data_IF_585058203626
#
_entry.id   IF_585058203626
#
_cell.length_a   1.000
_cell.length_b   1.000
_cell.length_c   1.000
_cell.angle_alpha   90.00
_cell.angle_beta   90.00
_cell.angle_gamma   90.00
#
_symmetry.space_group_name_H-M   'P 1'
#
loop_
_entity.id
_entity.type
_entity.pdbx_description
1 polymer ?
#
# COMPACT_ATOMS: atom_id res chain seq x y z
N UNK A 1 30.19 10.10 24.06
CA UNK A 1 28.95 10.98 23.26
C UNK A 1 28.74 10.92 21.42
N UNK A 2 29.87 11.46 21.19
CA UNK A 2 29.80 11.04 19.50
C UNK A 2 29.61 9.78 18.65
N UNK A 3 29.86 8.94 19.42
CA UNK A 3 29.82 7.35 18.67
C UNK A 3 27.82 7.05 18.68
N UNK A 4 27.69 7.68 19.68
CA UNK A 4 25.77 7.30 20.02
C UNK A 4 25.48 8.37 18.66
N UNK A 5 25.74 9.46 18.22
CA UNK A 5 24.75 10.73 17.69
C UNK A 5 25.60 9.81 15.66
N UNK A 6 26.82 9.71 15.76
CA UNK A 6 26.86 8.99 14.49
C UNK A 6 26.27 7.56 14.38
N UNK A 7 25.67 6.51 15.21
CA UNK A 7 25.39 5.80 14.54
C UNK A 7 23.23 6.12 14.78
N UNK A 8 23.17 6.91 15.62
CA UNK A 8 21.85 8.01 15.52
C UNK A 8 21.88 8.14 13.75
N UNK A 9 22.34 8.84 13.06
CA UNK A 9 22.63 9.54 12.05
C UNK A 9 22.67 8.72 10.87
N UNK A 10 23.42 7.45 11.21
CA UNK A 10 23.86 6.64 10.12
C UNK A 10 22.27 5.39 9.97
N UNK A 11 21.62 5.07 11.25
CA UNK A 11 20.27 4.50 11.49
C UNK A 11 19.61 5.66 10.52
N UNK A 12 18.98 6.89 10.99
CA UNK A 12 18.29 7.09 10.15
C UNK A 12 18.20 7.76 9.14
N UNK A 13 19.57 7.90 8.25
CA UNK A 13 19.64 8.05 7.05
C UNK A 13 19.37 6.41 5.79
N UNK A 14 19.70 5.36 7.08
CA UNK A 14 19.32 4.12 6.15
C UNK A 14 17.65 3.96 6.26
N UNK A 15 17.16 4.17 7.25
CA UNK A 15 15.55 3.84 7.25
C UNK A 15 14.97 5.18 6.58
N UNK A 16 15.60 6.51 6.03
CA UNK A 16 14.97 7.43 4.65
C UNK A 16 15.28 6.54 3.39
N UNK A 17 16.39 5.90 3.46
CA UNK A 17 16.91 5.51 2.00
C UNK A 17 15.79 4.13 1.87
N UNK A 18 15.58 3.30 2.89
CA UNK A 18 14.60 2.07 2.57
C UNK A 18 12.82 2.73 1.98
N UNK A 19 12.61 3.52 2.99
CA UNK A 19 11.14 4.76 2.64
C UNK A 19 11.30 4.61 0.82
N UNK A 20 12.07 6.12 0.47
CA UNK A 20 12.78 6.08 -0.67
C UNK A 20 12.80 5.19 -1.87
N UNK A 21 13.30 3.83 -1.46
CA UNK A 21 13.43 2.67 -2.23
C UNK A 21 12.18 2.23 -2.33
N UNK A 22 11.37 1.95 -1.52
CA UNK A 22 10.04 1.44 -1.30
C UNK A 22 8.98 2.23 -2.31
N UNK A 23 9.11 3.53 -2.38
CA UNK A 23 8.42 4.75 -2.95
C UNK A 23 8.80 4.52 -4.56
N UNK A 24 10.26 4.68 -4.44
CA UNK A 24 10.53 4.27 -6.38
C UNK A 24 10.26 2.88 -6.38
N UNK A 25 10.03 2.18 -5.86
CA UNK A 25 9.77 0.66 -6.23
C UNK A 25 8.48 0.38 -6.38
N UNK A 26 7.45 0.97 -5.82
CA UNK A 26 5.87 1.25 -5.96
C UNK A 26 5.36 2.11 -6.96
N UNK A 27 6.27 3.31 -7.69
CA UNK A 27 6.09 4.12 -8.86
C UNK A 27 6.55 3.55 -9.92
N UNK A 28 8.10 2.85 -9.40
CA UNK A 28 7.81 1.75 -10.67
C UNK A 28 7.34 0.99 -11.18
N UNK A 29 6.92 -0.31 -10.01
CA UNK A 29 5.71 -1.13 -10.57
C UNK A 29 4.65 -0.49 -11.06
N UNK A 30 3.78 0.66 -10.71
CA UNK A 30 2.92 1.40 -11.55
C UNK A 30 2.82 1.60 -12.93
N UNK A 31 4.38 2.43 -13.31
CA UNK A 31 4.85 2.51 -14.80
C UNK A 31 5.92 2.02 -15.35
N UNK A 32 6.31 0.75 -14.63
CA UNK A 32 7.29 -0.44 -15.33
C UNK A 32 7.03 -0.27 -16.96
N UNK A 33 5.93 -0.07 -17.48
CA UNK A 33 5.70 -0.32 -19.00
C UNK A 33 5.95 0.49 -19.46
N UNK A 34 5.56 1.80 -18.99
CA UNK A 34 5.64 2.87 -19.97
C UNK A 34 7.20 3.33 -19.90
N UNK A 35 7.61 3.68 -18.72
CA UNK A 35 9.03 3.35 -18.92
C UNK A 35 10.18 2.93 -19.62
N UNK A 36 9.71 1.25 -19.82
CA UNK A 36 10.32 0.21 -20.77
C UNK A 36 10.18 0.83 -22.31
N UNK A 37 9.13 1.38 -22.91
CA UNK A 37 8.33 1.28 -24.09
C UNK A 37 8.95 2.81 -24.23
N UNK A 38 8.98 4.10 -23.42
CA UNK A 38 9.55 4.90 -23.95
C UNK A 38 11.48 4.71 -24.32
N UNK A 39 11.77 4.17 -23.07
CA UNK A 39 13.54 3.69 -23.34
C UNK A 39 14.19 2.51 -24.84
N UNK A 40 12.80 1.59 -24.85
CA UNK A 40 12.90 1.20 -26.31
C UNK A 40 12.86 2.08 -27.49
N UNK A 41 11.93 3.32 -27.28
CA UNK A 41 11.77 4.73 -28.50
C UNK A 41 12.86 4.56 -28.56
N UNK A 42 13.49 5.13 -27.43
CA UNK A 42 15.07 6.06 -27.37
C UNK A 42 16.50 5.36 -27.66
N UNK A 43 16.42 4.35 -28.00
CA UNK A 43 17.62 3.13 -27.91
C UNK A 43 18.01 2.71 -26.60
N UNK A 44 17.39 3.30 -25.44
CA UNK A 44 18.36 3.25 -24.32
C UNK A 44 18.30 1.51 -23.82
N UNK A 45 19.25 1.08 -24.48
CA UNK A 45 19.20 -0.72 -23.98
C UNK A 45 19.26 -0.93 -22.45
N UNK A 46 20.87 0.10 -21.98
CA UNK A 46 21.33 -0.29 -20.39
C UNK A 46 20.09 0.21 -19.44
N UNK A 47 19.08 1.00 -19.86
CA UNK A 47 18.02 1.24 -18.84
C UNK A 47 16.98 0.16 -19.35
N UNK A 48 16.98 -0.26 -20.47
CA UNK A 48 15.66 -1.42 -20.67
C UNK A 48 16.07 -2.62 -20.01
N UNK A 49 17.56 -3.03 -20.02
CA UNK A 49 18.06 -4.08 -19.04
C UNK A 49 18.18 -3.90 -17.56
N UNK A 50 18.59 -2.76 -17.28
CA UNK A 50 18.47 -2.63 -15.71
C UNK A 50 17.06 -2.75 -14.97
N UNK A 51 16.37 -2.11 -15.83
CA UNK A 51 14.48 -2.25 -15.56
C UNK A 51 14.21 -3.90 -15.25
N UNK A 52 14.47 -4.49 -16.62
CA UNK A 52 14.54 -6.07 -16.84
C UNK A 52 14.80 -7.03 -15.15
N UNK A 53 16.42 -6.55 -14.79
CA UNK A 53 16.64 -7.11 -13.74
C UNK A 53 16.27 -6.78 -13.01
N UNK A 54 15.56 -5.45 -12.55
CA UNK A 54 14.37 -5.03 -11.61
C UNK A 54 13.64 -5.91 -11.16
N UNK A 55 13.01 -6.11 -12.46
CA UNK A 55 11.18 -6.50 -12.12
C UNK A 55 11.64 -8.16 -11.94
N UNK A 56 12.39 -9.10 -12.87
CA UNK A 56 12.59 -10.24 -13.00
C UNK A 56 13.70 -11.10 -12.44
N UNK A 57 13.56 -11.88 -11.46
CA UNK A 57 14.52 -12.67 -10.65
C UNK A 57 14.65 -13.28 -11.61
N UNK A 58 14.02 -14.07 -12.27
CA UNK A 58 14.17 -15.20 -13.65
C UNK A 58 13.26 -15.05 -14.75
N UNK A 59 13.80 -14.84 -15.95
CA UNK A 59 13.59 -14.59 -17.35
C UNK A 59 14.40 -15.90 -18.01
N UNK A 60 13.85 -16.92 -18.79
CA UNK A 60 14.40 -18.24 -19.60
C UNK A 60 13.34 -18.33 -20.88
N UNK A 61 14.00 -18.30 -21.78
CA UNK A 61 13.32 -18.54 -22.46
C UNK A 61 13.83 -19.69 -23.31
N UNK A 62 12.63 -21.24 -22.91
CA UNK A 62 13.22 -22.41 -23.49
C UNK A 62 12.40 -23.06 -24.69
N UNK A 63 12.73 -23.78 -25.55
CA UNK A 63 12.33 -23.84 -26.72
C UNK A 63 11.26 -22.91 -26.95
N UNK A 64 11.02 -21.99 -27.45
CA UNK A 64 9.96 -20.94 -27.03
C UNK A 64 8.79 -20.58 -26.07
N UNK A 65 9.04 -21.27 -25.31
CA UNK A 65 8.32 -21.15 -24.45
C UNK A 65 8.78 -19.77 -23.07
N UNK A 66 8.39 -19.05 -22.97
CA UNK A 66 8.95 -18.05 -21.89
C UNK A 66 7.97 -18.57 -20.66
N UNK A 67 9.53 -18.35 -19.40
CA UNK A 67 9.10 -18.68 -18.25
C UNK A 67 9.96 -17.55 -17.35
N UNK A 68 9.00 -16.63 -16.41
CA UNK A 68 9.30 -15.72 -15.87
C UNK A 68 8.76 -16.07 -14.64
N UNK A 69 9.46 -15.34 -13.80
CA UNK A 69 9.63 -15.38 -11.87
C UNK A 69 10.06 -13.75 -11.70
N UNK A 70 8.66 -13.08 -10.82
CA UNK A 70 8.93 -11.84 -10.52
C UNK A 70 10.16 -11.65 -9.16
N UNK A 71 10.59 -10.69 -9.24
CA UNK A 71 11.63 -10.04 -8.14
C UNK A 71 10.64 -10.55 -6.51
N UNK A 72 11.30 -10.57 -5.42
CA UNK A 72 10.14 -10.99 -4.61
C UNK A 72 9.23 -9.25 -4.08
N UNK A 73 9.99 -8.36 -4.36
CA UNK A 73 9.47 -6.98 -3.64
C UNK A 73 8.65 -6.64 -5.18
N UNK A 74 8.82 -6.95 -6.39
CA UNK A 74 8.23 -6.62 -6.98
C UNK A 74 6.89 -7.19 -7.21
N UNK A 75 6.78 -8.37 -6.61
CA UNK A 75 6.04 -9.18 -6.53
C UNK A 75 4.58 -9.27 -5.65
N UNK A 76 5.14 -8.52 -4.30
CA UNK A 76 4.16 -8.38 -3.28
C UNK A 76 3.87 -6.87 -3.43
N UNK A 77 4.43 -5.81 -4.07
CA UNK A 77 3.87 -4.98 -4.92
C UNK A 77 2.87 -4.76 -6.01
N UNK A 78 3.23 -5.34 -6.90
CA UNK A 78 2.31 -5.99 -8.13
C UNK A 78 0.87 -6.59 -7.41
N UNK A 79 1.15 -7.39 -6.78
CA UNK A 79 0.13 -8.34 -5.76
C UNK A 79 -0.73 -7.02 -4.83
N UNK A 80 -0.26 -5.97 -4.63
CA UNK A 80 -0.90 -5.16 -3.76
C UNK A 80 -1.80 -3.76 -4.09
N UNK A 81 -1.38 -3.86 -5.55
CA UNK A 81 -1.09 -2.77 -7.01
C UNK A 81 -2.99 -3.38 -7.87
N UNK A 82 -2.59 -4.94 -8.31
CA UNK A 82 -3.72 -5.87 -8.13
C UNK A 82 -4.47 -5.55 -7.09
N UNK A 83 -5.88 -5.44 -6.48
CA UNK A 83 -6.45 -5.71 -5.24
C UNK A 83 -6.60 -4.13 -5.14
N UNK A 84 -5.78 -3.59 -5.22
CA UNK A 84 -6.17 -1.70 -4.69
C UNK A 84 -6.19 -0.84 -6.10
N UNK A 85 -5.96 -1.56 -7.20
CA UNK A 85 -6.14 -0.67 -7.75
C UNK A 85 -7.13 -1.56 -9.47
N UNK A 86 -7.70 -2.53 -8.48
CA UNK A 86 -8.64 -3.62 -9.33
C UNK A 86 -9.95 -2.63 -9.20
N UNK A 87 -10.79 -2.40 -10.37
CA UNK A 87 -12.03 -1.81 -10.19
C UNK A 87 -13.00 -2.73 -9.58
N UNK A 88 -12.76 -3.88 -9.35
CA UNK A 88 -13.51 -4.88 -8.61
C UNK A 88 -13.81 -4.70 -7.34
N UNK A 89 -14.26 -3.51 -6.88
CA UNK A 89 -15.50 -3.56 -6.27
C UNK A 89 -16.20 -5.16 -6.76
N UNK A 90 -16.37 -5.65 -5.81
CA UNK A 90 -17.36 -6.33 -5.79
C UNK A 90 -18.49 -5.75 -5.74
N UNK A 91 -19.56 -5.99 -7.40
CA UNK A 91 -20.90 -5.40 -6.96
C UNK A 91 -22.01 -5.84 -5.72
N UNK A 92 -21.50 -4.45 -4.77
CA UNK A 92 -22.05 -5.29 -3.21
C UNK A 92 -23.91 -5.14 -3.39
N UNK A 93 -24.16 -6.10 -4.92
CA UNK A 93 -25.57 -6.10 -5.26
C UNK A 93 -26.03 -6.68 -4.20
N UNK A 94 -26.10 -7.27 -2.66
CA UNK A 94 -26.66 -7.74 -1.46
C UNK A 94 -26.32 -7.02 -0.22
N UNK A 95 -25.87 -5.75 -0.75
CA UNK A 95 -25.58 -4.27 0.60
C UNK A 95 -27.21 -4.13 -0.17
N UNK A 96 -28.43 -4.52 0.96
CA UNK A 96 -29.43 -3.20 1.25
C UNK A 96 -28.87 -1.92 1.24
N UNK A 97 -29.39 -1.22 0.28
CA UNK A 97 -29.33 0.60 0.53
C UNK A 97 -29.73 0.66 2.08
N UNK A 98 -29.51 0.78 2.44
CA UNK A 98 -30.10 0.87 3.93
C UNK A 98 -29.22 2.72 4.03
N UNK A 99 -30.20 3.34 3.35
CA UNK A 99 -29.93 5.00 3.88
C UNK A 99 -29.56 4.66 4.93
N UNK A 100 -28.15 5.19 5.74
CA UNK A 100 -27.56 5.90 6.74
C UNK A 100 -28.27 7.06 7.21
N UNK A 101 -29.66 6.88 7.48
CA UNK A 101 -30.49 8.11 7.58
C UNK A 101 -31.36 7.24 9.57
N UNK A 102 -30.92 8.53 10.04
CA UNK A 102 -31.27 8.57 11.46
C UNK A 102 -32.29 8.09 11.98
N UNK A 103 -32.77 6.64 12.31
CA UNK A 103 -34.05 6.36 13.01
C UNK A 103 -34.49 7.56 13.99
N UNK A 104 -35.84 7.80 13.35
CA UNK A 104 -36.32 8.90 13.92
C UNK A 104 -36.47 8.68 15.76
N UNK A 105 -36.49 10.06 16.30
CA UNK A 105 -36.05 9.74 17.92
C UNK A 105 -37.68 8.96 17.76
N UNK A 106 -37.59 8.13 18.88
CA UNK A 106 -38.93 7.99 19.63
C UNK A 106 -39.19 9.33 20.21
N UNK A 107 -40.25 9.70 20.51
CA UNK A 107 -41.32 11.01 20.79
C UNK A 107 -41.96 10.93 22.11
N UNK A 108 -41.15 9.46 22.96
CA UNK A 108 -41.20 9.51 24.46
C UNK A 108 -40.12 10.13 25.16
N UNK A 109 -40.76 11.13 25.70
CA UNK A 109 -40.02 11.96 27.21
C UNK A 109 -40.49 10.68 27.84
N UNK A 110 -39.80 10.10 28.14
CA UNK A 110 -40.34 8.72 29.38
C UNK A 110 -39.40 9.93 30.11
N UNK A 111 -39.13 10.03 30.96
CA UNK A 111 -38.51 10.74 32.39
C UNK A 111 -37.60 9.46 33.12
N UNK A 112 -36.28 9.60 32.26
CA UNK A 112 -35.53 8.31 33.03
C UNK A 112 -35.22 8.86 34.64
N UNK A 113 -36.55 8.55 35.38
CA UNK A 113 -35.78 8.97 36.93
C UNK A 113 -34.82 7.71 36.69
N UNK A 114 -33.74 8.16 37.87
CA UNK A 114 -32.40 7.23 38.03
C UNK A 114 -31.54 6.62 36.79
N UNK A 115 -31.35 7.05 35.91
CA UNK A 115 -29.91 7.70 35.34
C UNK A 115 -29.24 8.18 36.65
N UNK A 116 -28.94 7.00 37.91
CA UNK A 116 -27.79 7.31 38.96
C UNK A 116 -26.03 7.62 37.83
N UNK A 117 -25.84 8.79 37.94
CA UNK A 117 -24.44 9.10 37.50
C UNK A 117 -23.83 8.15 37.96
N UNK A 118 -23.30 6.71 37.41
CA UNK A 118 -21.77 6.23 37.30
C UNK A 118 -21.14 7.17 36.92
N UNK A 119 -20.52 7.75 37.00
CA UNK A 119 -19.65 8.66 36.90
C UNK A 119 -18.50 8.10 37.53
N UNK A 120 -17.56 7.67 36.51
CA UNK A 120 -16.38 6.80 36.75
C UNK A 120 -15.39 7.63 37.84
N UNK A 121 -15.07 7.60 39.12
CA UNK A 121 -14.40 8.40 39.79
C UNK A 121 -12.75 8.67 39.20
N UNK A 122 -12.41 9.15 38.46
CA UNK A 122 -10.65 9.38 38.13
C UNK A 122 -10.34 11.09 38.42
N UNK A 123 -10.56 11.05 39.77
CA UNK A 123 -9.97 12.13 40.28
C UNK A 123 -9.58 11.42 41.90
N UNK A 124 -8.29 11.37 42.35
CA UNK A 124 -8.53 11.48 43.51
C UNK A 124 -8.81 12.58 44.28
N UNK A 125 -9.62 12.84 45.90
CA UNK A 125 -9.76 13.32 46.57
C UNK A 125 -8.48 14.12 46.83
#
# INVERSE_FOLDING_TARGET
KDELTETIKRHSTASTGYINFGINLYELSQRAKDIYLTAKNKDMLDEQRALIRLVFAKLTLNEGKLSWEYSKAFKILSEAVDQTNCSKVENLEGFEKGTFEHAKKPNDSTKKDDLLLDRPIWLPR
#
